data_IF_806631034749
#
_entry.id   IF_806631034749
#
_cell.length_a   1.000
_cell.length_b   1.000
_cell.length_c   1.000
_cell.angle_alpha   90.00
_cell.angle_beta   90.00
_cell.angle_gamma   90.00
#
_symmetry.space_group_name_H-M   'P 1'
#
loop_
_entity.id
_entity.type
_entity.pdbx_description
1 polymer ?
#
# COMPACT_ATOMS: atom_id res chain seq x y z
N UNK A 1 29.84 2.79 -21.90
CA UNK A 1 28.93 3.58 -20.85
C UNK A 1 27.60 2.50 -21.24
N UNK A 2 27.32 1.70 -20.57
CA UNK A 2 26.39 0.71 -20.70
C UNK A 2 25.07 1.67 -19.80
N UNK A 3 23.56 2.36 -21.03
CA UNK A 3 22.64 3.01 -20.04
C UNK A 3 21.57 2.30 -19.47
N UNK A 4 21.95 2.54 -17.62
CA UNK A 4 20.95 1.62 -16.98
C UNK A 4 19.48 2.33 -17.59
N UNK A 5 19.03 1.71 -18.25
CA UNK A 5 17.37 1.82 -18.41
C UNK A 5 16.83 1.41 -16.91
N UNK A 6 16.60 2.28 -16.05
CA UNK A 6 15.85 2.31 -14.84
C UNK A 6 14.38 2.53 -15.69
N UNK A 7 13.60 1.88 -15.34
CA UNK A 7 11.80 1.60 -15.41
C UNK A 7 11.69 2.90 -15.29
N UNK A 8 11.17 3.79 -16.27
CA UNK A 8 10.44 5.24 -15.49
C UNK A 8 9.36 4.68 -14.44
N UNK A 9 9.66 5.72 -13.79
CA UNK A 9 8.80 5.72 -12.61
C UNK A 9 6.95 5.55 -12.68
N UNK A 10 6.15 4.51 -12.40
CA UNK A 10 4.94 4.48 -13.30
C UNK A 10 4.29 5.19 -12.58
N UNK A 11 4.42 5.77 -11.22
CA UNK A 11 3.08 6.62 -10.35
C UNK A 11 3.92 6.79 -8.72
N UNK A 12 3.41 7.79 -8.49
CA UNK A 12 3.70 8.20 -7.20
C UNK A 12 2.04 7.88 -6.16
N UNK A 13 2.22 7.07 -5.24
CA UNK A 13 0.83 6.13 -4.41
C UNK A 13 1.19 7.85 -3.24
N UNK A 14 0.59 8.68 -3.27
CA UNK A 14 0.39 9.67 -2.57
C UNK A 14 -0.75 9.56 -1.76
N UNK A 15 -0.76 10.15 -0.71
CA UNK A 15 -1.71 10.71 0.10
C UNK A 15 -2.28 9.94 1.94
N UNK A 16 -0.84 9.39 2.16
CA UNK A 16 -0.73 8.95 3.70
C UNK A 16 -0.07 10.07 4.16
N UNK A 17 -0.37 10.38 5.69
CA UNK A 17 0.48 11.40 5.94
C UNK A 17 1.98 10.87 7.04
N UNK A 18 1.78 9.93 7.25
CA UNK A 18 2.94 9.22 7.81
C UNK A 18 3.64 8.22 7.12
N UNK A 19 4.32 7.44 7.81
CA UNK A 19 5.58 6.55 6.92
C UNK A 19 4.14 5.13 6.03
N UNK A 20 4.68 5.05 5.16
CA UNK A 20 4.02 3.67 4.48
C UNK A 20 4.84 2.40 4.96
N UNK A 21 4.95 1.69 5.80
CA UNK A 21 5.28 0.27 6.23
C UNK A 21 4.42 -0.93 5.19
N UNK A 22 3.85 -1.21 4.44
CA UNK A 22 2.85 -2.06 3.99
C UNK A 22 2.47 -1.59 2.70
N UNK A 23 3.05 -2.39 1.53
CA UNK A 23 2.33 -2.62 0.15
C UNK A 23 1.81 -3.84 -0.11
N UNK A 24 0.78 -3.56 -0.36
CA UNK A 24 -0.03 -5.48 -1.25
C UNK A 24 -0.48 -4.98 -2.25
N UNK A 25 0.04 -6.11 -3.51
CA UNK A 25 -0.55 -6.41 -4.73
C UNK A 25 -1.71 -7.03 -4.90
N UNK A 26 -3.33 -6.90 -5.20
CA UNK A 26 -4.06 -7.79 -5.25
C UNK A 26 -3.65 -8.95 -5.99
N UNK A 27 -3.97 -10.21 -5.77
CA UNK A 27 -3.43 -11.21 -6.44
C UNK A 27 -4.56 -11.23 -7.58
N UNK A 28 -4.04 -11.89 -8.78
CA UNK A 28 -5.02 -11.60 -9.82
C UNK A 28 -5.29 -10.48 -10.82
N UNK A 29 -4.91 -9.80 -9.93
CA UNK A 29 -4.75 -8.27 -10.15
C UNK A 29 -3.80 -7.41 -11.06
N UNK A 30 -3.55 -6.55 -11.96
CA UNK A 30 -1.69 -6.48 -12.48
C UNK A 30 -2.09 -4.74 -11.99
N UNK A 31 -3.39 -4.25 -11.53
CA UNK A 31 -3.55 -2.81 -11.24
C UNK A 31 -3.14 -2.28 -9.82
N UNK A 32 -4.02 -3.37 -9.30
CA UNK A 32 -4.31 -3.17 -7.99
C UNK A 32 -3.58 -3.42 -6.98
N UNK A 33 -3.67 -2.26 -6.29
CA UNK A 33 -2.41 -2.09 -4.72
C UNK A 33 -3.21 -1.60 -3.91
N UNK A 34 -2.47 -2.13 -2.33
CA UNK A 34 -3.21 -1.37 -1.08
C UNK A 34 -1.68 -0.93 -0.49
N UNK A 35 -1.94 0.32 -0.14
CA UNK A 35 -0.85 0.70 1.10
C UNK A 35 -1.19 1.05 2.15
N UNK A 36 -0.40 0.63 3.42
CA UNK A 36 -0.96 1.04 4.62
C UNK A 36 0.64 1.30 5.51
N UNK A 37 -0.27 3.02 6.38
CA UNK A 37 0.71 3.73 7.03
C UNK A 37 0.43 3.86 8.28
N UNK A 38 1.67 4.47 9.34
CA UNK A 38 1.49 4.53 10.82
C UNK A 38 0.05 6.07 11.24
N UNK A 39 -0.05 6.53 9.75
CA UNK A 39 -1.39 7.44 10.18
C UNK A 39 -2.73 6.82 10.11
N UNK A 40 -2.29 5.51 10.26
CA UNK A 40 -3.68 4.58 10.78
C UNK A 40 -4.55 4.36 9.75
N UNK A 41 -4.57 4.48 8.46
CA UNK A 41 -5.03 4.35 6.95
C UNK A 41 -4.38 3.38 6.45
N UNK A 42 -5.48 3.12 5.49
CA UNK A 42 -5.32 2.12 4.02
C UNK A 42 -5.74 3.00 3.17
N UNK A 43 -4.98 2.83 2.03
CA UNK A 43 -5.12 3.53 0.44
C UNK A 43 -5.23 2.51 -0.59
N UNK A 44 -6.34 2.30 -1.18
CA UNK A 44 -6.66 1.08 -2.46
C UNK A 44 -5.91 2.46 -3.62
N UNK A 45 -5.25 1.85 -4.54
CA UNK A 45 -4.61 2.21 -5.79
C UNK A 45 -4.95 1.27 -6.76
N UNK A 46 -5.18 2.48 -7.94
CA UNK A 46 -5.31 1.32 -9.22
C UNK A 46 -4.14 2.47 -10.01
N UNK A 47 -2.77 1.32 -10.40
CA UNK A 47 -1.74 2.17 -11.52
C UNK A 47 -2.42 2.07 -12.73
N UNK A 48 -3.47 1.60 -13.29
CA UNK A 48 -3.35 2.02 -14.52
C UNK A 48 -4.60 3.19 -14.27
N UNK A 49 -4.85 3.94 -13.61
CA UNK A 49 -5.43 4.96 -13.78
C UNK A 49 -4.83 5.94 -13.01
N UNK A 50 -4.12 5.86 -12.41
CA UNK A 50 -2.83 6.33 -11.52
C UNK A 50 -3.90 7.28 -10.31
N UNK A 51 -4.97 6.41 -9.40
CA UNK A 51 -5.42 7.38 -8.81
C UNK A 51 -6.25 6.58 -7.46
N UNK A 52 -5.83 6.92 -6.57
CA UNK A 52 -6.67 6.19 -5.13
C UNK A 52 -8.05 6.05 -5.38
N UNK A 53 -8.19 4.81 -5.63
CA UNK A 53 -9.55 3.60 -5.49
C UNK A 53 -10.67 4.40 -4.32
N UNK A 54 -9.72 4.60 -3.08
CA UNK A 54 -10.61 4.48 -1.80
C UNK A 54 -9.30 4.61 -0.75
N UNK A 55 -9.91 5.73 0.31
CA UNK A 55 -9.39 5.92 1.27
C UNK A 55 -9.30 5.66 2.62
N UNK A 56 -9.05 4.54 3.34
CA UNK A 56 -9.58 4.11 4.08
C UNK A 56 -9.41 5.05 5.75
N UNK A 57 -9.14 5.90 6.35
CA UNK A 57 -8.98 6.49 7.61
C UNK A 57 -9.68 5.84 8.92
N UNK A 58 -8.24 5.58 9.70
CA UNK A 58 -8.43 4.70 11.06
C UNK A 58 -8.67 2.93 10.76
N UNK A 59 -8.39 2.57 9.62
CA UNK A 59 -8.26 1.17 9.59
C UNK A 59 -7.64 0.35 10.75
N UNK A 60 -6.40 0.94 11.35
CA UNK A 60 -5.66 0.46 12.26
C UNK A 60 -5.53 1.56 13.49
N UNK A 61 -5.31 1.65 14.90
CA UNK A 61 -5.01 2.46 15.84
C UNK A 61 -3.45 2.45 16.39
N UNK A 62 -2.82 3.23 15.25
CA UNK A 62 -1.65 3.48 15.35
C UNK A 62 -0.32 2.61 16.11
N UNK A 63 0.97 3.19 16.26
CA UNK A 63 2.22 2.27 16.14
C UNK A 63 2.02 1.34 17.72
N UNK A 64 1.19 0.13 17.27
CA UNK A 64 1.32 -0.45 18.43
C UNK A 64 2.07 -2.10 17.99
N UNK A 65 3.23 -2.23 18.37
CA UNK A 65 4.44 -3.58 18.13
C UNK A 65 3.75 -4.34 17.52
N UNK A 66 4.22 -4.22 16.18
CA UNK A 66 4.77 -6.14 15.43
C UNK A 66 3.91 -6.60 14.82
N UNK A 67 2.30 -6.33 15.34
CA UNK A 67 1.35 -7.44 14.90
C UNK A 67 0.50 -7.12 14.48
N UNK A 68 0.43 -6.84 12.83
CA UNK A 68 -0.72 -6.62 11.90
C UNK A 68 -1.89 -6.66 12.42
N UNK A 69 -3.12 -6.65 13.03
CA UNK A 69 -4.15 -6.39 12.99
C UNK A 69 -4.86 -6.17 12.09
N UNK A 70 -5.18 -6.87 10.90
CA UNK A 70 -5.75 -6.64 9.48
C UNK A 70 -7.43 -6.64 9.86
N UNK A 71 -8.07 -5.56 9.65
CA UNK A 71 -9.51 -5.34 9.59
C UNK A 71 -9.77 -5.78 8.27
N UNK A 72 -9.97 -6.93 7.62
CA UNK A 72 -10.06 -7.45 6.14
C UNK A 72 -11.07 -6.32 5.79
N UNK A 73 -10.92 -5.32 4.34
CA UNK A 73 -11.88 -4.95 3.78
C UNK A 73 -11.60 -6.30 2.62
N UNK A 74 -13.52 -6.94 2.50
CA UNK A 74 -13.90 -7.66 1.97
C UNK A 74 -12.91 -8.23 0.32
N UNK A 75 -11.85 -9.01 0.04
CA UNK A 75 -11.55 -9.45 -0.89
C UNK A 75 -9.50 -8.80 -1.07
N UNK A 76 -9.22 -8.20 0.36
CA UNK A 76 -7.85 -7.97 -0.17
C UNK A 76 -7.26 -8.64 0.85
N UNK A 77 -6.32 -9.35 1.17
CA UNK A 77 -5.62 -10.63 2.09
C UNK A 77 -4.00 -9.49 2.10
N UNK A 78 -4.08 -8.25 2.73
CA UNK A 78 -2.78 -7.68 2.93
C UNK A 78 -1.60 -8.57 3.75
N UNK A 79 -0.75 -9.44 3.53
CA UNK A 79 0.73 -9.86 3.97
C UNK A 79 1.50 -8.88 4.43
N UNK A 80 1.94 -8.93 5.44
CA UNK A 80 2.81 -7.89 5.86
C UNK A 80 4.57 -8.53 5.63
N UNK A 81 5.25 -8.32 5.26
CA UNK A 81 6.61 -9.20 4.89
C UNK A 81 7.10 -8.34 6.14
N UNK A 82 7.76 -8.79 7.27
CA UNK A 82 9.08 -7.86 7.98
C UNK A 82 10.23 -8.62 7.76
N UNK A 83 11.56 -7.59 7.30
CA UNK A 83 12.48 -8.05 7.23
C UNK A 83 13.40 -7.11 8.73
N UNK A 84 13.54 -8.40 9.61
CA UNK A 84 14.33 -7.77 10.57
C UNK A 84 14.44 -6.36 11.91
#
# INVERSE_FOLDING_TARGET
>A
MERMFAKPLVDSLEGHIDAVEVLYRRPGSLTGVASGSWDGGIILHNLATRKPIAKIPQAHKGKRQGYASLRMVKGFLAAVSIVT
#
